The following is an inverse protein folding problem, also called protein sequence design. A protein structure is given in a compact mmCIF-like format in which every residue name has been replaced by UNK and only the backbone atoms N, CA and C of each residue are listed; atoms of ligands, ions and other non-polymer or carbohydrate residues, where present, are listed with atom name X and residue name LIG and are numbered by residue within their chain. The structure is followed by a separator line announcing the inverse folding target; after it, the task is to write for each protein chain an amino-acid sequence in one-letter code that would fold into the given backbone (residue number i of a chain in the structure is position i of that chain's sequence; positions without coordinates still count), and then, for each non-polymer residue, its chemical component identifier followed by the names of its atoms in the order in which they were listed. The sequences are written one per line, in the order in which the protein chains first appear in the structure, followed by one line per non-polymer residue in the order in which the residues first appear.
data_IF_854888900673
#
_entry.id   IF_854888900673
#
_cell.length_a   1.000
_cell.length_b   1.000
_cell.length_c   1.000
_cell.angle_alpha   90.00
_cell.angle_beta   90.00
_cell.angle_gamma   90.00
#
_symmetry.space_group_name_H-M   'P 1'
#
loop_
_entity.id
_entity.type
_entity.pdbx_description
1 polymer ?
#
# COMPACT_ATOMS: atom_id res chain seq x y z
N UNK A 1 -14.68 -9.75 -15.81
CA UNK A 1 -14.65 -9.80 -14.91
C UNK A 1 -14.55 -8.95 -13.64
N UNK A 2 -14.82 -8.89 -12.23
CA UNK A 2 -15.19 -8.15 -11.76
C UNK A 2 -13.61 -7.47 -10.71
N UNK A 3 -12.81 -8.25 -10.65
CA UNK A 3 -11.33 -7.26 -9.66
C UNK A 3 -10.55 -7.63 -11.27
N UNK A 4 -10.34 -7.80 -12.43
CA UNK A 4 -9.30 -7.64 -13.16
C UNK A 4 -8.00 -8.72 -12.37
N UNK A 5 -8.51 -10.06 -12.85
CA UNK A 5 -7.67 -10.71 -12.00
C UNK A 5 -6.08 -10.66 -11.93
N UNK A 6 -5.39 -10.79 -13.50
CA UNK A 6 -3.94 -10.50 -13.50
C UNK A 6 -3.89 -9.17 -13.10
N UNK A 7 -4.17 -7.77 -13.23
CA UNK A 7 -3.64 -6.85 -12.63
C UNK A 7 -3.25 -6.57 -10.85
N UNK A 8 -4.99 -7.52 -10.56
CA UNK A 8 -5.12 -7.53 -8.96
C UNK A 8 -3.95 -8.56 -8.75
N UNK A 9 -3.77 -9.80 -9.21
CA UNK A 9 -2.36 -10.35 -8.64
C UNK A 9 -0.85 -9.27 -8.59
N UNK A 10 -0.91 -8.75 -9.67
CA UNK A 10 0.37 -8.20 -9.78
C UNK A 10 0.84 -6.78 -8.75
N UNK A 11 -0.52 -6.47 -8.60
CA UNK A 11 -0.63 -4.87 -7.01
C UNK A 11 -0.23 -6.10 -6.12
N UNK A 12 -1.45 -6.79 -5.61
CA UNK A 12 -1.14 -8.06 -4.51
C UNK A 12 0.21 -8.50 -4.03
N UNK A 13 0.84 -8.99 -4.88
CA UNK A 13 2.24 -9.07 -5.05
C UNK A 13 3.02 -8.06 -4.46
N UNK A 14 2.93 -6.62 -5.17
CA UNK A 14 4.01 -5.80 -4.77
C UNK A 14 4.01 -5.38 -3.40
N UNK A 15 2.30 -5.57 -3.08
CA UNK A 15 2.17 -4.88 -1.33
C UNK A 15 2.36 -5.90 -0.71
N UNK A 16 2.55 -7.04 -1.11
CA UNK A 16 2.68 -8.38 -0.14
C UNK A 16 4.86 -8.14 0.18
N UNK A 17 5.40 -7.74 -0.37
CA UNK A 17 6.39 -7.52 -0.63
C UNK A 17 6.93 -6.35 0.41
N UNK A 18 6.11 -5.34 0.09
CA UNK A 18 6.23 -4.35 1.33
C UNK A 18 6.26 -5.02 2.72
N UNK A 19 4.63 -5.65 2.85
CA UNK A 19 4.35 -6.04 4.00
C UNK A 19 5.73 -6.88 5.04
N UNK A 20 6.04 -7.82 3.82
CA UNK A 20 7.30 -9.11 4.22
C UNK A 20 8.41 -8.03 4.45
N UNK A 21 8.83 -7.04 3.99
CA UNK A 21 10.26 -5.87 3.84
C UNK A 21 10.08 -5.14 5.36
N UNK A 22 9.06 -4.69 5.66
CA UNK A 22 8.61 -3.91 6.97
C UNK A 22 8.51 -4.85 8.22
N UNK A 23 7.95 -6.15 8.22
CA UNK A 23 7.69 -7.36 9.18
C UNK A 23 8.97 -7.59 9.14
N UNK A 24 9.91 -7.77 8.39
CA UNK A 24 11.16 -8.32 8.75
C UNK A 24 11.91 -7.43 9.20
N UNK A 25 11.81 -6.27 8.91
CA UNK A 25 12.71 -5.22 9.70
C UNK A 25 12.66 -4.97 11.27
N UNK A 26 11.36 -5.30 11.56
CA UNK A 26 10.59 -4.84 12.97
C UNK A 26 11.94 -6.03 13.79
N UNK A 27 12.28 -5.23 14.95
CA UNK A 27 12.76 -5.94 16.04
C UNK A 27 11.88 -6.00 17.30
N UNK A 28 10.91 -5.84 17.36
CA UNK A 28 9.84 -5.91 18.36
C UNK A 28 8.93 -6.25 17.98
N UNK A 29 7.69 -6.38 18.86
CA UNK A 29 6.23 -6.88 18.42
C UNK A 29 5.21 -6.07 17.32
N UNK A 30 5.56 -4.76 16.68
CA UNK A 30 4.76 -4.08 15.60
C UNK A 30 4.70 -5.03 14.50
N UNK A 31 3.72 -5.49 13.93
CA UNK A 31 3.53 -5.92 12.33
C UNK A 31 2.53 -5.08 11.52
N UNK A 32 2.46 -5.21 10.22
CA UNK A 32 1.67 -4.54 9.59
C UNK A 32 0.67 -5.59 9.02
N UNK A 33 -0.71 -5.69 8.91
CA UNK A 33 -1.17 -6.46 8.34
C UNK A 33 -1.33 -6.55 6.80
N UNK A 34 -1.49 -7.30 5.80
CA UNK A 34 -1.69 -7.09 4.38
C UNK A 34 -3.24 -6.17 3.84
N UNK A 35 -4.05 -6.32 4.80
CA UNK A 35 -5.19 -5.35 4.67
C UNK A 35 -4.95 -4.17 4.97
N UNK A 36 -4.26 -3.19 5.83
CA UNK A 36 -3.68 -2.54 6.47
C UNK A 36 -2.90 -1.73 4.71
N UNK A 37 -2.37 -2.50 4.27
CA UNK A 37 -0.98 -1.89 3.54
C UNK A 37 -1.92 -1.86 2.46
N UNK A 38 -2.92 -2.73 1.75
CA UNK A 38 -3.54 -1.88 0.63
C UNK A 38 -4.61 -1.10 0.74
N UNK A 39 -4.73 -0.08 2.20
CA UNK A 39 -5.57 0.62 2.57
C UNK A 39 -4.86 1.52 2.59
N UNK A 40 -3.41 1.64 3.19
CA UNK A 40 -2.50 2.36 2.89
C UNK A 40 -1.79 2.82 1.91
N UNK A 41 -1.65 1.90 0.53
CA UNK A 41 -1.46 1.98 -0.17
C UNK A 41 -2.60 3.08 -1.40
N UNK A 42 -3.56 2.52 -0.96
CA UNK A 42 -4.77 3.01 -1.18
C UNK A 42 -4.53 5.28 -1.23
N UNK A 43 -4.00 5.04 -0.06
CA UNK A 43 -4.03 6.61 0.69
C UNK A 43 -3.02 7.43 0.22
N UNK A 44 -1.71 6.39 0.23
CA UNK A 44 -0.76 6.88 -0.28
C UNK A 44 -0.66 7.63 -2.08
N UNK A 45 -1.75 6.94 -2.65
CA UNK A 45 -1.51 6.80 -4.43
C UNK A 45 -2.66 8.12 -4.33
N UNK A 46 -3.52 8.41 -3.56
CA UNK A 46 -4.41 9.77 -3.37
C UNK A 46 -3.40 10.89 -2.68
N UNK A 47 -2.65 10.70 -2.32
CA UNK A 47 -2.12 11.94 -1.66
C UNK A 47 -0.73 12.32 -2.91
N UNK A 48 -0.22 11.03 -3.53
CA UNK A 48 0.62 11.28 -4.61
C UNK A 48 0.15 12.07 -5.83
N UNK A 49 -1.61 11.90 -6.24
CA UNK A 49 -2.26 12.42 -7.30
C UNK A 49 -2.90 13.72 -6.75
N UNK A 50 -2.89 14.04 -5.43
CA UNK A 50 -3.14 15.32 -5.15
C UNK A 50 -1.62 16.13 -4.90
N UNK A 51 -0.64 15.93 -4.88
CA UNK A 51 0.44 16.35 -4.92
C UNK A 51 0.83 16.73 -6.15
N UNK A 52 0.83 15.84 -7.34
CA UNK A 52 0.71 16.33 -9.15
C UNK A 52 -0.37 17.15 -9.11
N UNK A 53 -1.25 17.52 -8.72
CA UNK A 53 -2.19 18.17 -9.08
C UNK A 53 -1.87 19.29 -8.01
N UNK A 54 -1.00 19.94 -7.49
CA UNK A 54 -0.57 21.00 -6.81
C UNK A 54 -1.21 21.09 -5.34
N UNK A 55 -2.34 20.40 -5.15
CA UNK A 55 -3.31 20.03 -3.88
C UNK A 55 -2.23 19.42 -2.60
N UNK A 56 -1.70 20.60 -1.66
CA UNK A 56 -0.94 20.10 -0.26
C UNK A 56 -2.03 19.25 0.58
N UNK A 57 -1.81 17.95 0.97
CA UNK A 57 -2.46 17.33 1.72
C UNK A 57 -2.16 16.90 3.46
N UNK A 58 -3.17 17.34 4.30
CA UNK A 58 -2.38 17.13 5.72
C UNK A 58 -2.78 16.29 6.40
N UNK A 59 -2.16 15.29 7.07
CA UNK A 59 -2.61 14.33 8.19
C UNK A 59 -3.21 14.68 9.22
#
# INVERSE_FOLDING_TARGET
DVNEPAELHAALNAIEKVREDFNAKQTGGTRISLADCIVLGGCAAVEQAARDAGVETTV
#
